data_IF_290249415369
#
_entry.id   IF_290249415369
#
_cell.length_a   1.000
_cell.length_b   1.000
_cell.length_c   1.000
_cell.angle_alpha   90.00
_cell.angle_beta   90.00
_cell.angle_gamma   90.00
#
_symmetry.space_group_name_H-M   'P 1'
#
loop_
_entity.id
_entity.type
_entity.pdbx_description
1 polymer ?
#
# COMPACT_ATOMS: atom_id res chain seq x y z
N UNK A 1 59.51 53.87 8.00
CA UNK A 1 58.11 53.93 8.74
C UNK A 1 57.10 54.17 7.43
N UNK A 2 56.34 53.87 6.59
CA UNK A 2 55.44 52.57 6.85
C UNK A 2 54.95 51.83 5.51
N UNK A 3 55.14 50.54 4.79
CA UNK A 3 55.06 49.16 5.34
C UNK A 3 53.45 48.65 4.68
N UNK A 4 53.39 47.95 4.02
CA UNK A 4 52.77 47.32 3.14
C UNK A 4 50.81 47.59 3.05
N UNK A 5 50.40 47.42 2.72
CA UNK A 5 48.99 47.36 2.03
C UNK A 5 48.26 46.51 0.82
N UNK A 6 49.18 45.33 0.07
CA UNK A 6 48.10 45.38 -0.69
C UNK A 6 47.78 43.82 -0.99
N UNK A 7 48.60 43.29 0.86
CA UNK A 7 48.29 41.35 -0.19
C UNK A 7 46.76 40.79 0.85
N UNK A 8 45.81 41.67 1.07
CA UNK A 8 44.73 40.95 2.01
C UNK A 8 43.59 40.41 0.98
N UNK A 9 43.19 41.03 -0.18
CA UNK A 9 42.23 41.08 -1.28
C UNK A 9 42.38 39.37 -1.83
N UNK A 10 43.45 39.09 -1.62
CA UNK A 10 43.21 37.47 -2.62
C UNK A 10 43.09 36.77 -2.23
N UNK A 11 43.12 36.28 -0.52
CA UNK A 11 43.01 35.46 0.01
C UNK A 11 41.87 34.86 0.80
N UNK A 12 40.68 36.06 0.96
CA UNK A 12 39.45 35.63 0.95
C UNK A 12 38.70 35.11 -0.63
N UNK A 13 38.94 35.50 -1.64
CA UNK A 13 38.90 34.93 -2.98
C UNK A 13 38.88 33.47 -2.92
N UNK A 14 39.70 32.81 -2.37
CA UNK A 14 40.42 31.54 -2.34
C UNK A 14 39.88 30.59 -1.15
N UNK A 15 39.75 31.42 -0.43
CA UNK A 15 38.71 30.62 1.02
C UNK A 15 37.22 30.13 0.39
N UNK A 16 36.63 31.47 -0.53
CA UNK A 16 35.58 31.13 -0.75
C UNK A 16 35.09 29.97 -1.87
N UNK A 17 36.30 30.40 -2.70
CA UNK A 17 36.15 29.11 -4.02
C UNK A 17 36.68 27.82 -3.50
N UNK A 18 37.07 27.42 -2.23
CA UNK A 18 37.45 26.20 -1.57
C UNK A 18 36.17 26.25 -0.66
N UNK A 19 35.58 27.05 -0.05
CA UNK A 19 34.62 26.33 0.64
C UNK A 19 33.21 26.24 -0.19
N UNK A 20 33.12 26.49 -1.02
CA UNK A 20 32.03 26.16 -2.42
C UNK A 20 32.62 24.86 -2.75
N UNK A 21 33.89 24.76 -3.36
CA UNK A 21 33.77 23.06 -3.47
C UNK A 21 33.96 22.49 -2.70
N UNK A 22 33.66 22.30 -1.39
CA UNK A 22 33.56 21.61 -0.30
C UNK A 22 32.20 21.19 -0.23
N UNK A 23 31.26 22.20 -0.48
CA UNK A 23 29.99 22.42 0.10
C UNK A 23 29.34 21.22 -1.37
N UNK A 24 29.75 21.28 -2.61
CA UNK A 24 29.18 20.71 -3.86
C UNK A 24 29.92 19.15 -3.44
N UNK A 25 31.28 18.89 -2.83
CA UNK A 25 31.65 17.48 -2.82
C UNK A 25 30.54 16.74 -1.39
N UNK A 26 30.22 17.47 -1.08
CA UNK A 26 29.68 16.91 0.28
C UNK A 26 27.94 16.49 -0.25
N UNK A 27 27.43 17.52 -0.79
CA UNK A 27 26.03 17.06 -1.63
C UNK A 27 26.03 16.13 -2.20
N UNK A 28 27.59 15.59 -2.83
CA UNK A 28 27.63 14.68 -3.74
C UNK A 28 27.85 13.46 -2.95
N UNK A 29 28.24 13.41 -2.04
CA UNK A 29 28.95 12.61 -0.88
C UNK A 29 27.36 12.05 0.05
N UNK A 30 26.37 12.56 -0.18
CA UNK A 30 25.47 12.50 0.52
C UNK A 30 24.90 10.81 0.16
N UNK A 31 24.78 10.36 0.69
CA UNK A 31 24.30 8.82 0.30
C UNK A 31 22.75 9.41 0.28
N UNK A 32 22.43 9.24 -1.21
CA UNK A 32 21.05 9.31 -1.14
C UNK A 32 20.31 8.21 -0.68
N UNK A 33 19.39 8.27 0.05
CA UNK A 33 18.15 7.46 0.68
C UNK A 33 17.84 6.23 -0.65
N UNK A 34 19.04 5.31 -0.42
CA UNK A 34 18.72 4.06 -1.20
C UNK A 34 17.16 3.91 -1.77
N UNK A 35 16.95 3.57 -2.92
CA UNK A 35 15.33 3.33 -3.21
C UNK A 35 14.50 2.71 -2.48
N UNK A 36 13.75 3.17 -2.02
CA UNK A 36 12.34 2.27 -1.94
C UNK A 36 12.68 1.31 -2.21
N UNK A 37 12.88 -0.26 -0.91
CA UNK A 37 12.28 -1.44 -1.25
C UNK A 37 10.67 -1.26 -1.94
N UNK A 38 10.43 -1.79 -3.36
CA UNK A 38 9.08 -1.80 -3.56
C UNK A 38 8.34 -3.40 -2.39
N UNK A 39 8.43 -2.39 -1.41
CA UNK A 39 7.29 -3.50 -0.48
C UNK A 39 6.60 -4.50 -0.65
N UNK A 40 7.13 -5.85 -1.36
CA UNK A 40 6.49 -7.18 -2.13
C UNK A 40 5.44 -7.09 -1.51
N UNK A 41 4.05 -6.93 -1.71
CA UNK A 41 2.94 -8.05 -1.17
C UNK A 41 3.81 -9.06 -0.73
N UNK A 42 3.16 -9.36 0.54
CA UNK A 42 2.93 -10.42 1.44
C UNK A 42 1.98 -11.22 1.14
N UNK A 43 2.29 -12.64 1.48
CA UNK A 43 1.33 -14.01 0.96
C UNK A 43 -0.14 -13.47 1.87
N UNK A 44 -1.11 -14.44 1.19
CA UNK A 44 -2.66 -13.87 1.85
C UNK A 44 -2.41 -14.50 3.42
N UNK A 45 -3.00 -13.91 4.19
CA UNK A 45 -2.96 -14.22 5.75
C UNK A 45 -4.03 -15.80 6.10
N UNK A 46 -3.78 -16.38 6.86
CA UNK A 46 -4.58 -17.44 7.57
C UNK A 46 -6.20 -16.79 7.96
N UNK A 47 -6.76 -17.83 8.12
CA UNK A 47 -8.14 -17.95 8.18
C UNK A 47 -8.44 -16.92 9.59
N UNK A 48 -7.50 -17.25 10.59
CA UNK A 48 -7.12 -16.90 12.07
C UNK A 48 -7.19 -15.25 12.62
N UNK A 49 -6.59 -14.69 11.42
CA UNK A 49 -6.59 -13.76 11.33
C UNK A 49 -7.20 -12.67 11.15
N UNK A 50 -8.65 -13.18 10.14
CA UNK A 50 -10.13 -12.63 9.82
C UNK A 50 -10.62 -12.01 10.71
N UNK A 51 -11.23 -11.18 10.85
CA UNK A 51 -11.87 -9.97 11.15
C UNK A 51 -13.47 -9.70 10.91
N UNK A 52 -13.64 -9.65 9.61
CA UNK A 52 -14.87 -9.20 9.30
C UNK A 52 -14.81 -10.08 7.39
N UNK A 53 -16.33 -10.24 6.99
CA UNK A 53 -16.43 -10.52 5.71
C UNK A 53 -17.75 -9.39 5.47
N UNK A 54 -17.71 -9.46 3.86
CA UNK A 54 -18.49 -8.02 3.54
C UNK A 54 -18.40 -8.58 2.10
N UNK A 55 -19.74 -8.85 1.54
CA UNK A 55 -20.18 -8.70 0.49
C UNK A 55 -21.12 -7.59 -0.11
N UNK A 56 -20.30 -6.87 -1.51
CA UNK A 56 -20.58 -6.09 -1.78
C UNK A 56 -21.28 -6.58 -3.34
N UNK A 57 -22.57 -6.67 -3.41
CA UNK A 57 -23.40 -6.83 -4.55
C UNK A 57 -23.70 -6.01 -5.41
N UNK A 58 -23.16 -4.78 -5.71
CA UNK A 58 -23.38 -4.35 -7.19
C UNK A 58 -21.90 -4.37 -7.55
N UNK A 59 -20.72 -4.81 -7.50
CA UNK A 59 -19.80 -5.14 -7.78
C UNK A 59 -19.36 -6.62 -7.68
N UNK A 60 -20.20 -7.44 -7.33
CA UNK A 60 -20.03 -8.87 -7.13
C UNK A 60 -18.81 -9.45 -6.64
N UNK A 61 -18.10 -8.60 -4.99
CA UNK A 61 -17.23 -8.74 -4.40
C UNK A 61 -17.84 -9.51 -2.76
N UNK A 62 -16.69 -10.05 -2.82
CA UNK A 62 -16.96 -10.51 -1.04
C UNK A 62 -15.46 -10.13 -0.87
N UNK A 63 -15.33 -9.33 -0.03
CA UNK A 63 -13.82 -8.45 0.57
C UNK A 63 -13.70 -9.03 2.31
N UNK A 64 -12.30 -10.14 2.09
CA UNK A 64 -12.25 -10.61 3.37
C UNK A 64 -11.34 -9.58 4.17
N UNK A 65 -11.09 -9.10 5.59
CA UNK A 65 -10.61 -8.43 6.13
C UNK A 65 -10.06 -8.93 6.86
N UNK A 66 -8.45 -8.53 7.46
CA UNK A 66 -7.82 -9.44 7.84
C UNK A 66 -7.27 -8.66 8.94
N UNK A 67 -6.72 -8.91 10.76
CA UNK A 67 -5.67 -8.33 11.20
C UNK A 67 -4.73 -9.06 11.61
N UNK A 68 -3.49 -8.33 10.97
CA UNK A 68 -2.24 -9.44 11.10
C UNK A 68 -1.75 -9.55 12.43
N UNK A 69 -1.86 -8.29 13.13
CA UNK A 69 -1.38 -8.31 14.70
C UNK A 69 -2.40 -8.59 15.65
N UNK A 70 -3.70 -9.04 15.11
CA UNK A 70 -4.64 -9.49 15.87
C UNK A 70 -5.45 -8.59 17.15
N UNK A 71 -5.10 -7.33 16.66
CA UNK A 71 -5.43 -6.10 17.65
C UNK A 71 -7.29 -5.62 17.15
N UNK A 72 -7.57 -6.65 16.06
CA UNK A 72 -8.98 -5.98 15.37
C UNK A 72 -8.94 -4.88 14.68
N UNK A 73 -7.64 -4.12 13.94
CA UNK A 73 -7.83 -3.17 13.42
C UNK A 73 -7.45 -3.75 11.86
N UNK A 74 -8.05 -3.24 10.82
CA UNK A 74 -7.88 -4.20 9.26
C UNK A 74 -6.41 -3.66 9.18
N UNK A 75 -5.40 -4.16 8.33
CA UNK A 75 -4.27 -4.07 7.33
C UNK A 75 -3.81 -4.65 6.20
N UNK A 76 -5.22 -5.68 6.62
CA UNK A 76 -4.53 -6.36 5.16
C UNK A 76 -6.41 -6.80 4.75
N UNK A 77 -6.43 -6.47 3.58
CA UNK A 77 -7.78 -6.87 2.88
C UNK A 77 -7.60 -7.81 1.53
N UNK A 78 -8.48 -8.87 1.25
CA UNK A 78 -8.48 -9.12 -0.05
C UNK A 78 -10.03 -9.35 -0.77
N UNK A 79 -10.18 -9.09 -1.88
CA UNK A 79 -11.58 -8.98 -2.67
C UNK A 79 -11.13 -10.10 -3.80
N UNK A 80 -12.35 -10.76 -3.63
CA UNK A 80 -12.46 -11.93 -4.18
C UNK A 80 -13.97 -11.70 -4.74
N UNK A 81 -14.04 -12.31 -6.41
CA UNK A 81 -15.43 -12.21 -7.64
C UNK A 81 -16.03 -13.48 -6.79
N UNK A 82 -17.76 -13.08 -7.13
CA UNK A 82 -18.82 -14.01 -6.79
C UNK A 82 -18.97 -14.53 -7.63
N UNK A 83 -19.41 -16.12 -8.24
CA UNK A 83 -19.86 -16.48 -8.83
C UNK A 83 -21.08 -16.76 -8.79
N UNK A 84 -21.60 -17.23 -7.65
CA UNK A 84 -22.49 -17.85 -7.36
C UNK A 84 -22.93 -16.79 -5.90
N UNK A 85 -24.10 -17.06 -5.72
CA UNK A 85 -24.91 -16.56 -4.35
C UNK A 85 -26.10 -17.46 -4.13
N UNK A 86 -26.47 -18.30 -3.45
CA UNK A 86 -27.38 -18.71 -2.76
C UNK A 86 -28.13 -18.79 -1.31
N UNK A 87 -28.58 -19.71 -0.51
CA UNK A 87 -29.26 -19.43 0.44
C UNK A 87 -29.04 -21.31 0.71
N UNK A 88 -28.34 -21.06 1.94
CA UNK A 88 -28.29 -22.36 3.21
C UNK A 88 -29.87 -22.72 3.22
N UNK A 89 -29.91 -24.36 3.50
CA UNK A 89 -31.89 -24.59 4.28
C UNK A 89 -32.06 -23.66 5.31
N UNK A 90 -30.95 -23.11 6.33
CA UNK A 90 -31.24 -22.01 7.27
C UNK A 90 -32.04 -20.51 7.04
N UNK A 91 -31.42 -20.08 5.67
CA UNK A 91 -32.03 -18.82 5.49
C UNK A 91 -30.61 -17.92 4.99
N UNK A 92 -29.73 -18.40 5.45
CA UNK A 92 -28.14 -18.22 5.80
C UNK A 92 -27.70 -17.62 3.89
N UNK A 93 -26.89 -16.33 3.94
CA UNK A 93 -26.46 -16.12 2.73
C UNK A 93 -24.87 -17.17 2.34
N UNK A 94 -25.11 -17.86 1.37
CA UNK A 94 -24.03 -19.07 0.81
C UNK A 94 -23.40 -18.29 -0.20
N UNK A 95 -21.91 -17.65 -0.47
CA UNK A 95 -21.44 -17.03 -1.55
C UNK A 95 -20.34 -17.90 -1.67
N UNK A 96 -19.77 -18.39 -3.51
CA UNK A 96 -19.26 -18.89 -3.88
C UNK A 96 -18.33 -18.06 -4.74
N UNK A 97 -17.25 -18.35 -3.88
CA UNK A 97 -15.98 -17.12 -4.97
C UNK A 97 -15.22 -17.67 -5.38
N UNK A 98 -14.55 -16.70 -6.42
CA UNK A 98 -13.21 -17.75 -6.60
C UNK A 98 -12.27 -18.14 -5.68
N UNK A 99 -11.86 -18.83 -6.36
CA UNK A 99 -10.34 -19.11 -5.38
C UNK A 99 -8.80 -18.95 -4.95
N UNK A 100 -9.03 -17.37 -6.07
CA UNK A 100 -8.27 -16.78 -5.55
C UNK A 100 -8.54 -15.19 -6.15
N UNK A 101 -8.08 -14.10 -5.07
CA UNK A 101 -8.52 -12.36 -5.32
C UNK A 101 -8.24 -12.17 -6.48
N UNK A 102 -9.15 -11.24 -6.60
CA UNK A 102 -8.48 -10.15 -8.00
C UNK A 102 -7.31 -8.87 -7.51
N UNK A 103 -8.17 -8.89 -6.38
CA UNK A 103 -7.26 -7.36 -5.58
C UNK A 103 -6.44 -7.66 -4.05
N UNK A 104 -5.88 -6.75 -3.67
CA UNK A 104 -4.93 -6.71 -2.65
C UNK A 104 -4.89 -5.22 -2.41
N UNK A 105 -5.16 -5.28 -0.68
CA UNK A 105 -4.92 -4.10 0.17
C UNK A 105 -3.86 -4.24 1.75
N UNK A 106 -3.24 -3.49 0.65
CA UNK A 106 -2.02 -3.73 2.23
C UNK A 106 -1.26 -2.52 2.17
N UNK A 107 -0.59 -2.03 3.53
CA UNK A 107 0.16 -0.75 3.40
C UNK A 107 -0.14 0.21 2.83
N UNK A 108 -1.62 0.53 3.25
CA UNK A 108 -2.06 1.68 2.22
C UNK A 108 -1.74 1.58 0.18
N UNK A 109 -1.98 1.08 0.10
CA UNK A 109 -1.38 0.55 -1.37
C UNK A 109 -2.18 -0.80 -1.69
N UNK A 110 -2.93 -0.24 -2.83
CA UNK A 110 -4.07 -1.35 -3.98
C UNK A 110 -3.07 -2.24 -4.79
N UNK A 111 -3.30 -3.26 -4.76
CA UNK A 111 -2.45 -3.97 -5.75
C UNK A 111 -3.58 -5.30 -6.64
N UNK A 112 -3.54 -5.11 -7.73
CA UNK A 112 -4.43 -6.20 -8.56
C UNK A 112 -3.60 -7.08 -9.22
N UNK A 113 -4.39 -8.42 -8.76
CA UNK A 113 -4.01 -10.06 -9.40
C UNK A 113 -4.22 -9.73 -10.78
N UNK A 114 -3.30 -9.99 -12.05
CA UNK A 114 -4.15 -9.92 -13.33
C UNK A 114 -4.12 -11.52 -13.61
N UNK A 115 -3.53 -12.14 -13.28
CA UNK A 115 -3.80 -13.76 -13.52
C UNK A 115 -4.36 -14.70 -12.77
N UNK A 116 -5.16 -14.09 -11.87
CA UNK A 116 -5.68 -14.53 -10.46
C UNK A 116 -5.05 -15.73 -10.02
N UNK A 117 -3.77 -15.79 -9.92
CA UNK A 117 -3.26 -17.00 -9.17
C UNK A 117 -2.47 -16.60 -7.89
N UNK A 118 -3.07 -15.67 -7.27
CA UNK A 118 -2.33 -15.69 -5.67
C UNK A 118 -1.16 -14.94 -5.63
N UNK A 119 -0.84 -14.39 -4.99
CA UNK A 119 0.79 -13.56 -4.53
C UNK A 119 1.74 -14.64 -4.93
N UNK A 120 2.20 -14.16 -6.07
CA UNK A 120 3.46 -15.13 -6.26
C UNK A 120 4.15 -13.76 -7.34
N UNK A 121 4.00 -12.75 -7.34
CA UNK A 121 5.25 -11.32 -7.28
C UNK A 121 4.98 -11.00 -9.05
N UNK A 122 3.75 -11.60 -9.89
CA UNK A 122 3.24 -10.53 -10.86
C UNK A 122 2.43 -9.62 -10.78
N UNK A 123 1.69 -9.17 -9.01
CA UNK A 123 0.95 -8.60 -8.73
C UNK A 123 1.15 -7.05 -9.42
N UNK A 124 0.43 -6.11 -9.75
CA UNK A 124 0.56 -5.07 -10.19
C UNK A 124 -0.10 -4.11 -8.84
N UNK A 125 0.72 -3.10 -8.85
CA UNK A 125 0.40 -2.05 -8.20
C UNK A 125 -0.77 -1.20 -8.71
N UNK A 126 -1.76 -1.29 -8.59
CA UNK A 126 -2.96 -0.30 -9.42
C UNK A 126 -2.87 1.48 -8.50
N UNK A 127 -3.22 1.38 -7.01
CA UNK A 127 -2.79 2.38 -6.29
C UNK A 127 -2.02 2.25 -5.33
N UNK A 128 -1.19 3.41 -4.95
CA UNK A 128 -0.36 3.89 -3.61
C UNK A 128 -1.28 5.22 -2.84
N UNK A 129 -0.97 4.97 -1.58
CA UNK A 129 -1.30 5.99 -0.69
C UNK A 129 -2.76 5.79 -0.46
N UNK A 130 -3.77 5.12 -0.50
CA UNK A 130 -5.31 4.77 -0.20
C UNK A 130 -5.39 4.28 0.92
N UNK A 131 -6.17 5.06 1.85
CA UNK A 131 -6.92 4.25 2.51
C UNK A 131 -7.90 3.14 2.61
N UNK A 132 -7.99 2.18 3.14
CA UNK A 132 -9.53 1.48 3.14
C UNK A 132 -10.41 1.67 3.82
N UNK A 133 -11.41 2.60 3.10
CA UNK A 133 -12.69 2.79 3.22
C UNK A 133 -13.50 1.73 3.13
N UNK A 134 -14.00 1.15 3.84
CA UNK A 134 -15.18 -0.32 4.01
C UNK A 134 -16.94 0.48 3.56
N UNK A 135 -16.96 1.78 3.98
CA UNK A 135 -18.16 2.23 3.52
C UNK A 135 -18.40 2.52 2.39
N UNK A 136 -17.83 2.52 1.27
CA UNK A 136 -17.18 2.44 0.21
C UNK A 136 -18.08 1.33 -0.41
N UNK A 137 -18.07 0.38 0.27
CA UNK A 137 -18.86 -0.96 -0.54
C UNK A 137 -19.94 -1.05 0.40
N UNK A 138 -21.23 -1.83 -0.60
CA UNK A 138 -22.34 -1.87 -0.68
C UNK A 138 -22.96 -3.22 -0.48
N UNK A 139 -22.85 -3.41 1.34
CA UNK A 139 -23.74 -4.65 1.68
C UNK A 139 -24.69 -4.55 1.78
N UNK A 140 -25.57 -5.98 0.98
CA UNK A 140 -27.09 -5.73 1.27
C UNK A 140 -27.22 -6.36 2.39
N UNK A 141 -28.01 -5.75 3.58
CA UNK A 141 -28.18 -5.88 4.83
C UNK A 141 -29.83 -7.00 4.72
N UNK A 142 -29.34 -8.23 4.82
CA UNK A 142 -30.53 -9.43 5.16
C UNK A 142 -32.11 -8.60 5.91
N UNK A 143 -32.72 -7.78 5.74
CA UNK A 143 -34.08 -7.82 6.17
C UNK A 143 -34.76 -6.96 5.83
N UNK A 144 -34.99 -7.35 3.94
CA UNK A 144 -35.81 -6.60 3.58
C UNK A 144 -36.03 -5.25 3.15
N UNK A 145 -34.62 -4.16 3.22
CA UNK A 145 -34.15 -3.60 2.43
C UNK A 145 -33.25 -3.55 1.21
N UNK A 146 -33.73 -2.81 0.33
CA UNK A 146 -33.18 -3.08 -1.02
C UNK A 146 -31.55 -3.23 -0.90
N UNK A 147 -31.16 -4.42 -1.68
CA UNK A 147 -30.00 -3.64 -2.91
C UNK A 147 -30.99 -3.22 -4.23
#
# INVERSE_FOLDING_TARGET
MVGFCISFSRETTLSLRLSILLSVLIVLASPHPAGWTKDLLPAEPDVSTRVDELYDHEARLFLILYSLEGNGKVDYVTGRLVQEYARSNYGNPVYQTEAQPLFYWWNHTMWNDPEQDGVNGNERVYQEGVEFDISRYKPCLFNGQPC
#
